data_IF_968765210624
#
_entry.id   IF_968765210624
#
_cell.length_a   1.000
_cell.length_b   1.000
_cell.length_c   1.000
_cell.angle_alpha   90.00
_cell.angle_beta   90.00
_cell.angle_gamma   90.00
#
_symmetry.space_group_name_H-M   'P 1'
#
loop_
_entity.id
_entity.type
_entity.pdbx_description
1 polymer ?
#
# COMPACT_ATOMS: atom_id res chain seq x y z
N UNK A 1 1.05 -12.68 -22.01
CA UNK A 1 1.74 -11.77 -21.37
C UNK A 1 2.48 -11.76 -20.00
N UNK A 2 2.90 -11.09 -19.51
CA UNK A 2 3.82 -11.05 -18.21
C UNK A 2 2.73 -10.09 -17.40
N UNK A 3 1.98 -10.43 -16.15
CA UNK A 3 0.92 -9.85 -15.32
C UNK A 3 1.92 -8.46 -15.26
N UNK A 4 1.69 -6.92 -15.13
CA UNK A 4 2.01 -5.59 -14.82
C UNK A 4 1.50 -5.35 -13.25
N UNK A 5 2.51 -5.21 -12.18
CA UNK A 5 2.55 -4.99 -10.93
C UNK A 5 3.37 -4.08 -10.55
N UNK A 6 2.74 -3.05 -10.06
CA UNK A 6 2.83 -1.75 -9.54
C UNK A 6 3.64 -1.76 -7.87
N UNK A 7 4.20 -1.28 -7.47
CA UNK A 7 4.99 -1.60 -6.26
C UNK A 7 5.09 -0.34 -5.49
N UNK A 8 4.23 0.05 -4.75
CA UNK A 8 4.90 1.69 -4.10
C UNK A 8 5.42 1.24 -2.68
N UNK A 9 6.52 2.62 -2.48
CA UNK A 9 7.67 1.93 -1.10
C UNK A 9 8.91 0.87 -1.62
N UNK A 10 8.72 0.81 -3.36
CA UNK A 10 9.46 -0.47 -3.72
C UNK A 10 10.96 0.38 -3.32
N UNK A 11 11.45 0.98 -3.31
CA UNK A 11 12.91 1.21 -2.69
C UNK A 11 13.23 1.04 -1.78
N UNK A 12 12.72 -0.26 -0.67
CA UNK A 12 13.54 -0.05 0.26
C UNK A 12 12.27 -1.64 0.99
N UNK A 13 12.61 -2.20 2.40
CA UNK A 13 12.33 -2.94 3.28
C UNK A 13 10.90 -4.14 2.50
N UNK A 14 9.90 -4.45 2.48
CA UNK A 14 8.78 -4.61 2.50
C UNK A 14 8.98 -4.83 0.94
N UNK A 15 8.66 -3.51 0.43
CA UNK A 15 7.90 -3.52 -0.82
C UNK A 15 9.29 -3.67 -1.81
N UNK A 16 10.68 -3.45 -1.58
CA UNK A 16 12.02 -3.78 -2.07
C UNK A 16 11.59 -5.44 -2.40
N UNK A 17 11.92 -6.22 -1.42
CA UNK A 17 11.68 -7.74 -1.21
C UNK A 17 10.13 -8.05 -1.99
N UNK A 18 9.18 -7.41 -1.74
CA UNK A 18 7.81 -8.13 -2.25
C UNK A 18 8.30 -7.71 -4.09
N UNK A 19 8.65 -6.55 -4.61
CA UNK A 19 8.82 -6.30 -5.73
C UNK A 19 10.08 -7.42 -6.27
N UNK A 20 11.14 -7.84 -5.75
CA UNK A 20 12.06 -8.55 -6.53
C UNK A 20 11.48 -10.15 -6.38
N UNK A 21 10.25 -10.60 -5.79
CA UNK A 21 9.56 -11.53 -5.36
C UNK A 21 8.83 -11.84 -6.57
N UNK A 22 8.45 -10.79 -6.39
CA UNK A 22 7.14 -10.51 -7.87
C UNK A 22 7.99 -10.53 -9.47
N UNK A 23 9.45 -10.51 -9.58
CA UNK A 23 10.36 -10.40 -10.39
C UNK A 23 10.54 -11.82 -10.72
N UNK A 24 10.74 -12.32 -10.11
CA UNK A 24 11.31 -13.75 -9.59
C UNK A 24 10.54 -14.15 -10.37
N UNK A 25 8.85 -14.36 -9.75
CA UNK A 25 7.70 -15.03 -10.51
C UNK A 25 7.00 -14.70 -11.90
N UNK A 26 8.69 -13.85 -12.39
CA UNK A 26 7.58 -13.58 -13.83
C UNK A 26 7.31 -12.36 -14.30
N UNK A 27 6.64 -11.77 -13.23
CA UNK A 27 5.63 -10.37 -13.21
C UNK A 27 6.71 -9.06 -13.86
N UNK A 28 5.69 -8.49 -14.76
CA UNK A 28 6.58 -6.96 -15.39
C UNK A 28 6.49 -6.01 -13.85
N UNK A 29 7.34 -5.73 -13.16
CA UNK A 29 7.61 -4.97 -11.57
C UNK A 29 7.48 -3.34 -12.70
N UNK A 30 6.48 -2.80 -11.95
CA UNK A 30 6.61 -1.35 -11.95
C UNK A 30 7.05 -0.54 -10.53
N UNK A 31 8.61 0.12 -10.18
CA UNK A 31 8.34 0.52 -8.97
C UNK A 31 8.47 2.00 -9.14
N UNK A 32 7.84 2.51 -7.56
CA UNK A 32 7.09 3.72 -7.35
C UNK A 32 7.92 4.02 -5.75
N UNK A 33 8.84 4.91 -5.37
CA UNK A 33 9.72 5.40 -4.56
C UNK A 33 10.14 7.03 -4.56
N UNK A 34 10.23 7.27 -3.08
CA UNK A 34 10.67 8.63 -2.93
C UNK A 34 12.37 8.81 -3.38
N UNK A 35 13.03 7.97 -3.22
CA UNK A 35 14.42 8.46 -2.77
C UNK A 35 15.17 7.65 -3.94
N UNK A 36 15.41 8.89 -4.93
CA UNK A 36 16.43 7.92 -6.21
C UNK A 36 17.34 7.14 -6.27
N UNK A 37 17.98 7.51 -5.39
CA UNK A 37 19.10 6.37 -5.13
C UNK A 37 19.00 5.10 -4.32
N UNK A 38 17.89 4.97 -3.52
CA UNK A 38 17.70 3.77 -3.11
C UNK A 38 16.56 2.76 -4.22
N UNK A 39 15.98 4.07 -5.01
CA UNK A 39 15.42 3.40 -5.99
C UNK A 39 15.91 2.84 -7.63
N UNK A 40 16.73 3.38 -7.57
CA UNK A 40 18.29 2.81 -8.87
C UNK A 40 18.88 1.19 -7.96
N UNK A 41 19.24 1.60 -6.60
CA UNK A 41 19.34 0.18 -6.10
C UNK A 41 18.49 -1.13 -6.59
N UNK A 42 17.23 -0.64 -6.05
CA UNK A 42 16.02 -1.33 -6.50
C UNK A 42 15.88 -1.71 -7.51
N UNK A 43 16.02 -0.75 -8.83
CA UNK A 43 15.83 -1.08 -9.89
C UNK A 43 16.87 -2.50 -10.35
N UNK A 44 18.15 -2.55 -9.98
CA UNK A 44 19.11 -3.26 -10.14
C UNK A 44 19.06 -4.62 -9.67
N UNK A 45 18.17 -4.66 -8.30
CA UNK A 45 17.79 -6.25 -7.78
C UNK A 45 16.70 -6.61 -8.15
N UNK A 46 15.49 -5.64 -8.94
CA UNK A 46 14.89 -6.33 -9.54
C UNK A 46 15.37 -6.93 -10.62
N UNK A 47 16.00 -6.00 -11.55
CA UNK A 47 16.50 -6.77 -12.68
C UNK A 47 17.29 -8.02 -12.85
N UNK A 48 18.31 -8.05 -11.74
CA UNK A 48 18.84 -9.09 -11.35
C UNK A 48 18.08 -10.56 -10.84
N UNK A 49 16.91 -10.49 -10.55
CA UNK A 49 15.71 -11.23 -10.09
C UNK A 49 15.01 -11.53 -11.14
N UNK A 50 14.81 -10.81 -12.01
CA UNK A 50 13.63 -11.16 -12.69
C UNK A 50 13.92 -10.74 -14.26
N UNK A 51 15.70 -10.87 -14.81
CA UNK A 51 15.86 -11.18 -15.87
C UNK A 51 15.86 -9.48 -17.18
N UNK A 52 14.81 -8.85 -16.48
CA UNK A 52 14.45 -7.61 -16.82
C UNK A 52 14.16 -6.08 -16.14
N UNK A 53 14.87 -5.50 -16.97
CA UNK A 53 14.95 -3.95 -16.30
C UNK A 53 13.38 -3.56 -15.69
N UNK A 54 12.86 -3.15 -14.65
CA UNK A 54 11.58 -2.14 -14.15
C UNK A 54 11.85 -1.22 -14.86
N UNK A 55 10.26 -0.60 -15.24
CA UNK A 55 10.30 0.65 -14.57
C UNK A 55 10.28 1.41 -13.58
N UNK A 56 10.85 2.45 -13.53
CA UNK A 56 10.80 3.30 -12.00
C UNK A 56 10.49 4.54 -12.36
N UNK A 57 9.68 4.91 -11.01
CA UNK A 57 9.05 6.80 -10.71
C UNK A 57 9.59 6.87 -9.42
N UNK A 58 9.56 8.08 -9.34
CA UNK A 58 10.01 8.47 -8.13
C UNK A 58 8.37 9.60 -7.87
N UNK A 59 7.64 9.15 -6.81
CA UNK A 59 7.42 10.03 -6.13
C UNK A 59 6.93 10.09 -4.66
N UNK A 60 7.26 11.77 -4.30
CA UNK A 60 6.93 11.56 -2.65
C UNK A 60 6.22 11.75 -1.86
N UNK A 61 5.32 10.45 -1.10
CA UNK A 61 3.61 10.20 -0.45
C UNK A 61 3.17 12.15 0.15
N UNK A 62 3.89 12.13 0.98
CA UNK A 62 4.11 13.20 1.73
C UNK A 62 3.80 14.79 0.76
N UNK A 63 3.70 14.61 -0.31
CA UNK A 63 3.38 15.55 -1.76
C UNK A 63 1.73 15.54 -2.71
N UNK A 64 1.10 15.84 -3.15
CA UNK A 64 -0.17 14.77 -3.55
C UNK A 64 -0.01 15.02 -5.24
N UNK A 65 0.68 16.13 -5.45
CA UNK A 65 1.20 16.61 -6.81
C UNK A 65 2.57 15.58 -7.90
N UNK A 66 2.97 15.16 -6.09
CA UNK A 66 3.80 13.70 -6.67
C UNK A 66 3.45 12.75 -7.34
N UNK A 67 2.53 12.58 -6.36
CA UNK A 67 1.53 11.26 -6.57
C UNK A 67 0.71 11.20 -8.17
N UNK A 68 0.08 12.85 -8.36
CA UNK A 68 -0.63 12.67 -9.51
C UNK A 68 0.21 12.43 -10.67
N UNK A 69 1.51 13.57 -10.68
CA UNK A 69 2.72 13.91 -11.82
C UNK A 69 2.93 11.61 -12.42
N UNK A 70 3.23 11.35 -11.16
CA UNK A 70 3.67 10.00 -11.30
C UNK A 70 2.76 8.67 -11.30
N UNK A 71 1.27 8.90 -10.96
CA UNK A 71 0.33 8.11 -11.40
C UNK A 71 -0.32 8.78 -12.85
N UNK A 72 -0.49 9.73 -13.41
CA UNK A 72 -0.46 9.85 -15.10
C UNK A 72 0.50 9.49 -15.59
N UNK A 73 1.72 9.68 -15.05
CA UNK A 73 3.22 8.75 -16.49
C UNK A 73 2.64 7.51 -16.30
N UNK A 74 2.64 6.66 -15.21
CA UNK A 74 2.18 5.01 -15.17
C UNK A 74 1.17 4.54 -15.82
N UNK A 75 -0.12 5.25 -15.75
CA UNK A 75 -1.34 5.22 -16.58
C UNK A 75 -0.60 5.49 -18.15
N UNK A 76 -0.51 6.51 -18.42
CA UNK A 76 0.26 6.53 -19.74
C UNK A 76 1.18 5.60 -20.50
N UNK A 77 1.86 5.18 -20.06
CA UNK A 77 3.22 3.85 -19.65
C UNK A 77 2.70 2.86 -19.91
N UNK A 78 1.70 2.29 -18.98
CA UNK A 78 1.36 0.94 -19.11
C UNK A 78 -0.56 0.76 -19.09
N UNK A 79 -0.41 0.02 -20.05
CA UNK A 79 -2.14 -0.05 -20.44
C UNK A 79 -2.56 -0.75 -19.76
N UNK A 80 -2.28 -2.09 -18.97
CA UNK A 80 -2.80 -2.79 -18.55
C UNK A 80 -2.31 -2.84 -16.86
N UNK A 81 -2.57 -2.80 -15.77
CA UNK A 81 -2.20 -3.03 -14.41
C UNK A 81 -2.80 -4.31 -13.88
N UNK A 82 -2.24 -5.00 -13.37
CA UNK A 82 -2.73 -6.55 -12.85
C UNK A 82 -3.07 -6.59 -11.40
N UNK A 83 -1.96 -5.99 -10.59
CA UNK A 83 -1.83 -5.92 -9.51
C UNK A 83 -1.38 -4.50 -8.95
N UNK A 84 -2.11 -2.93 -7.94
CA UNK A 84 -1.80 -2.43 -7.33
C UNK A 84 -1.18 -2.25 -6.06
N UNK A 85 0.34 -2.73 -5.51
CA UNK A 85 0.23 -2.75 -4.37
C UNK A 85 0.91 -1.19 -3.53
N UNK A 86 -0.27 -1.29 -3.21
CA UNK A 86 -0.35 0.19 -2.00
C UNK A 86 0.26 -0.12 -0.76
N UNK A 87 1.99 -0.23 -0.72
CA UNK A 87 2.46 -1.05 0.35
C UNK A 87 3.21 0.51 0.64
N UNK A 88 3.35 1.30 0.25
CA UNK A 88 4.29 2.75 0.97
C UNK A 88 3.78 3.22 2.12
N UNK A 89 4.34 3.49 2.99
CA UNK A 89 3.86 3.73 4.52
C UNK A 89 5.36 4.24 5.35
N UNK A 90 4.51 4.75 6.01
CA UNK A 90 5.66 5.38 7.40
C UNK A 90 4.98 5.06 8.87
N UNK A 91 5.71 5.07 10.19
CA UNK A 91 5.62 5.77 11.26
C UNK A 91 5.81 7.05 11.16
N UNK A 92 5.39 8.25 11.08
CA UNK A 92 6.21 9.39 10.94
C UNK A 92 7.13 10.29 12.39
N UNK A 93 8.14 10.40 12.41
CA UNK A 93 8.03 11.42 13.31
C UNK A 93 7.40 12.19 13.45
N UNK A 94 6.82 13.15 14.80
CA UNK A 94 6.52 14.32 15.07
C UNK A 94 6.62 15.41 13.88
N UNK A 95 5.96 15.78 13.22
CA UNK A 95 6.40 16.27 12.53
C UNK A 95 5.01 17.69 12.19
N UNK A 96 5.43 18.55 11.27
CA UNK A 96 4.20 19.38 10.96
C UNK A 96 3.35 18.82 9.45
N UNK A 97 2.26 19.18 9.48
CA UNK A 97 1.51 19.21 8.13
C UNK A 97 2.27 19.07 7.43
N UNK A 98 1.90 17.95 6.13
CA UNK A 98 2.36 18.07 4.66
C UNK A 98 2.24 19.04 4.22
N UNK A 99 2.67 19.36 3.04
CA UNK A 99 2.49 20.84 2.39
C UNK A 99 0.82 20.10 1.82
N UNK A 100 0.52 19.55 1.74
CA UNK A 100 -1.03 19.87 1.45
C UNK A 100 -1.82 20.00 2.85
N UNK A 101 -1.93 19.93 3.71
CA UNK A 101 -2.34 20.49 4.82
C UNK A 101 -2.85 19.63 5.87
N UNK A 102 -2.22 18.11 5.99
CA UNK A 102 -2.69 17.19 6.18
C UNK A 102 -2.20 16.58 7.15
N UNK A 103 -1.68 15.49 7.99
CA UNK A 103 -1.15 14.76 9.32
C UNK A 103 -0.58 13.54 7.83
N UNK A 104 1.46 13.59 8.37
CA UNK A 104 1.71 12.85 7.39
C UNK A 104 1.90 11.62 7.47
N UNK A 105 1.04 10.81 8.91
CA UNK A 105 0.86 9.69 8.74
C UNK A 105 -0.29 9.18 8.04
N UNK A 106 -1.47 9.81 7.95
CA UNK A 106 -2.87 9.95 7.32
C UNK A 106 -2.48 10.03 6.00
N UNK A 107 -1.58 10.83 5.13
CA UNK A 107 -1.46 11.06 3.88
C UNK A 107 -1.01 10.39 3.15
N UNK A 108 0.40 9.81 3.73
CA UNK A 108 1.43 9.02 3.18
C UNK A 108 0.87 7.68 3.06
N UNK A 109 0.39 6.86 3.96
CA UNK A 109 -0.22 5.67 4.59
C UNK A 109 -1.57 5.70 3.99
N UNK A 110 -2.60 6.36 3.70
CA UNK A 110 -3.66 6.47 2.90
C UNK A 110 -4.07 7.24 2.16
N UNK A 111 -4.17 8.50 1.92
CA UNK A 111 -4.27 9.61 0.94
C UNK A 111 -4.22 9.34 -0.21
N UNK A 112 -2.64 9.22 -0.08
CA UNK A 112 -1.92 9.13 -1.49
C UNK A 112 -1.75 7.92 -2.01
N UNK A 113 -2.24 6.85 -1.31
CA UNK A 113 -2.27 5.69 -1.95
C UNK A 113 -3.90 5.52 -2.53
N UNK A 114 -4.77 5.99 -1.94
CA UNK A 114 -6.06 6.29 -2.25
C UNK A 114 -6.46 6.85 -3.56
N UNK A 115 -5.64 8.73 -3.82
CA UNK A 115 -5.22 9.13 -4.96
C UNK A 115 -4.98 8.14 -6.06
N UNK A 116 -3.65 7.53 -5.85
CA UNK A 116 -2.99 6.69 -6.54
C UNK A 116 -3.70 5.86 -6.73
N UNK A 117 -4.81 4.69 -6.25
CA UNK A 117 -5.61 4.03 -6.58
C UNK A 117 -6.70 4.48 -7.72
N UNK A 118 -7.06 5.79 -7.60
CA UNK A 118 -8.08 5.90 -8.79
C UNK A 118 -7.24 7.01 -9.71
N UNK A 119 -6.33 6.85 -9.64
CA UNK A 119 -5.48 7.59 -10.69
C UNK A 119 -5.17 6.24 -11.94
N UNK A 120 -4.95 5.35 -11.21
CA UNK A 120 -4.70 3.69 -12.14
C UNK A 120 -6.18 2.84 -12.13
N UNK A 121 -7.14 3.73 -11.73
CA UNK A 121 -8.07 2.80 -12.00
C UNK A 121 -8.63 2.07 -13.34
N UNK A 122 -8.76 3.00 -14.22
CA UNK A 122 -8.91 2.43 -15.61
C UNK A 122 -7.64 1.56 -16.43
N UNK A 123 -6.61 1.45 -15.85
CA UNK A 123 -5.87 0.20 -16.00
C UNK A 123 -5.84 -0.92 -15.21
N UNK A 124 -6.45 -0.72 -14.18
CA UNK A 124 -6.71 -1.94 -13.45
C UNK A 124 -7.83 -2.55 -14.54
N UNK A 125 -8.86 -1.49 -14.45
CA UNK A 125 -9.87 -1.95 -15.58
C UNK A 125 -9.52 -2.82 -16.34
N UNK A 126 -8.81 -1.89 -17.52
CA UNK A 126 -8.33 -2.72 -18.33
C UNK A 126 -7.55 -4.49 -18.34
N UNK A 127 -7.23 -4.34 -17.38
CA UNK A 127 -6.54 -5.68 -17.05
C UNK A 127 -7.59 -7.14 -16.82
N UNK A 128 -8.43 -6.16 -15.68
CA UNK A 128 -9.43 -6.67 -14.87
C UNK A 128 -10.14 -7.44 -16.14
N UNK A 129 -10.24 -9.22 -15.94
CA UNK A 129 -11.19 -10.29 -16.48
C UNK A 129 -11.95 -10.84 -15.48
N UNK A 130 -13.10 -11.96 -15.15
CA UNK A 130 -13.71 -12.98 -15.30
C UNK A 130 -12.63 -13.74 -14.05
N UNK A 131 -11.83 -14.27 -14.90
CA UNK A 131 -10.63 -15.64 -15.17
C UNK A 131 -9.14 -15.09 -14.66
N UNK A 132 -9.11 -13.51 -14.69
CA UNK A 132 -7.73 -12.96 -14.36
C UNK A 132 -8.22 -11.63 -13.78
N UNK A 133 -8.80 -11.64 -12.07
CA UNK A 133 -9.11 -10.33 -11.74
C UNK A 133 -7.92 -9.54 -11.60
N UNK A 134 -7.98 -8.33 -11.57
CA UNK A 134 -6.77 -7.15 -10.85
C UNK A 134 -7.14 -7.46 -9.48
N UNK A 135 -5.93 -6.47 -9.12
CA UNK A 135 -5.70 -6.95 -7.53
C UNK A 135 -5.18 -5.24 -7.01
N UNK A 136 -5.83 -5.00 -6.15
CA UNK A 136 -5.70 -3.88 -5.29
C UNK A 136 -5.14 -4.50 -3.81
N UNK A 137 -3.66 -4.66 -3.55
CA UNK A 137 -3.11 -5.07 -2.16
C UNK A 137 -2.45 -3.71 -1.23
N UNK A 138 -3.74 -3.76 -0.24
CA UNK A 138 -3.10 -2.31 0.62
C UNK A 138 -2.51 -2.95 2.09
N UNK A 139 -1.54 -2.35 2.50
CA UNK A 139 -0.47 -2.69 3.49
C UNK A 139 -0.93 -1.70 4.61
N UNK A 140 -1.77 -2.78 5.72
CA UNK A 140 -2.40 -2.35 6.97
C UNK A 140 -1.25 -2.89 7.79
N UNK A 141 -1.86 -3.04 9.62
CA UNK A 141 -1.13 -3.28 10.77
C UNK A 141 -2.35 -3.84 11.73
N UNK A 142 -1.69 -4.47 12.71
CA UNK A 142 -2.63 -4.40 13.57
C UNK A 142 -1.99 -3.02 14.65
N UNK A 143 -1.63 -2.40 14.46
CA UNK A 143 -1.94 -1.05 14.92
C UNK A 143 -3.45 -0.41 14.43
N UNK A 144 -4.09 -0.93 13.85
CA UNK A 144 -5.11 -0.29 13.64
C UNK A 144 -6.01 -0.26 14.84
N UNK A 145 -5.61 -1.31 15.37
CA UNK A 145 -6.67 -1.65 16.97
C UNK A 145 -6.46 0.26 17.78
N UNK A 146 -4.99 0.66 17.18
CA UNK A 146 -4.91 2.07 18.54
C UNK A 146 -5.31 2.95 17.56
N UNK A 147 -5.44 4.33 18.37
CA UNK A 147 -5.89 5.78 17.47
C UNK A 147 -7.40 5.52 17.31
N UNK A 148 -7.93 6.67 16.80
CA UNK A 148 -9.59 6.56 16.32
C UNK A 148 -9.19 7.72 14.78
N UNK A 149 -9.75 7.34 14.07
CA UNK A 149 -9.85 8.05 12.86
C UNK A 149 -11.26 8.75 12.28
N UNK A 150 -11.17 10.09 12.15
CA UNK A 150 -12.03 10.81 12.06
C UNK A 150 -12.39 10.23 10.56
N UNK A 151 -13.22 10.12 10.49
CA UNK A 151 -13.95 9.58 8.58
C UNK A 151 -13.69 10.48 8.00
N UNK A 152 -14.89 12.00 8.76
CA UNK A 152 -14.83 12.82 7.66
C UNK A 152 -13.57 13.72 7.73
N UNK A 153 -12.89 13.88 8.11
CA UNK A 153 -11.39 14.29 7.86
C UNK A 153 -10.63 13.43 8.27
N UNK A 154 -10.34 12.33 7.02
CA UNK A 154 -9.40 11.81 7.19
C UNK A 154 -7.51 11.92 7.29
N UNK A 155 -7.33 13.42 6.91
CA UNK A 155 -6.26 14.22 7.04
C UNK A 155 -5.99 14.79 8.09
N UNK A 156 -7.29 14.62 9.37
CA UNK A 156 -6.88 15.73 10.31
C UNK A 156 -6.07 15.09 11.46
N UNK A 157 -5.26 16.32 11.74
CA UNK A 157 -3.81 15.98 12.55
C UNK A 157 -4.25 15.11 13.87
N UNK A 158 -2.74 14.87 14.29
CA UNK A 158 -3.30 13.63 15.33
C UNK A 158 -2.05 13.99 16.21
N UNK A 159 -2.32 13.97 17.50
CA UNK A 159 -1.69 14.65 19.10
C UNK A 159 -0.36 13.38 18.99
N UNK A 160 -0.40 12.02 18.90
CA UNK A 160 0.40 11.26 18.77
C UNK A 160 0.97 10.26 17.93
N UNK A 161 1.84 10.20 17.68
CA UNK A 161 2.17 9.01 16.12
C UNK A 161 1.78 7.92 16.59
N UNK A 162 1.76 7.37 17.06
CA UNK A 162 1.13 5.86 16.93
C UNK A 162 -0.15 6.06 16.80
N UNK A 163 -0.85 6.80 17.47
CA UNK A 163 -2.65 6.91 17.25
C UNK A 163 -2.41 7.50 16.15
N UNK A 164 -1.52 8.44 14.95
CA UNK A 164 -1.63 8.82 13.70
C UNK A 164 -1.48 7.24 12.95
N UNK A 165 -0.34 6.83 13.16
CA UNK A 165 0.00 5.38 12.26
C UNK A 165 -1.88 4.78 12.58
N UNK A 166 -2.21 4.15 13.91
CA UNK A 166 -3.30 3.33 14.07
C UNK A 166 -4.33 4.02 13.40
N UNK A 167 -4.93 5.06 13.18
CA UNK A 167 -5.65 5.67 12.41
C UNK A 167 -5.88 5.44 11.02
N UNK A 168 -4.14 5.71 10.27
CA UNK A 168 -3.91 5.24 8.74
C UNK A 168 -4.16 4.19 8.35
N UNK A 169 -4.10 2.98 9.26
CA UNK A 169 -4.02 1.98 9.24
C UNK A 169 -5.34 1.24 9.30
N UNK A 170 -6.63 2.03 10.26
CA UNK A 170 -7.71 2.12 10.02
C UNK A 170 -8.26 2.30 8.46
N UNK A 171 -7.73 3.50 8.24
CA UNK A 171 -8.42 4.03 6.84
C UNK A 171 -7.94 3.20 5.83
N UNK A 172 -6.90 2.65 5.57
CA UNK A 172 -6.55 1.64 5.01
C UNK A 172 -7.58 0.42 4.71
N UNK A 173 -7.82 -0.62 5.90
CA UNK A 173 -8.94 -1.74 6.09
C UNK A 173 -10.39 -1.14 5.82
N UNK A 174 -10.95 0.21 6.12
CA UNK A 174 -11.86 0.99 5.37
C UNK A 174 -12.01 1.17 3.88
N UNK A 175 -10.70 1.35 3.47
CA UNK A 175 -10.57 1.66 2.01
C UNK A 175 -11.04 0.77 1.06
N UNK A 176 -10.25 -0.17 1.41
CA UNK A 176 -10.90 -2.13 1.03
C UNK A 176 -12.05 -2.24 1.37
N UNK A 177 -12.64 -2.05 2.46
CA UNK A 177 -14.18 -2.99 2.75
C UNK A 177 -14.72 -1.57 1.00
N UNK A 178 -14.85 -0.42 1.26
CA UNK A 178 -15.87 0.17 0.38
C UNK A 178 -15.22 0.28 -1.21
N UNK A 179 -13.53 -0.25 -1.38
CA UNK A 179 -13.50 -0.58 -2.72
C UNK A 179 -14.05 -1.83 -3.02
N UNK A 180 -13.54 -2.83 -2.27
CA UNK A 180 -14.52 -4.16 -2.71
C UNK A 180 -15.94 -4.14 -2.90
N UNK A 181 -16.91 -3.40 -2.47
CA UNK A 181 -18.54 -2.80 -2.69
C UNK A 181 -18.13 -2.13 -4.15
N UNK A 182 -17.20 -1.39 -4.40
CA UNK A 182 -17.24 -1.00 -5.74
C UNK A 182 -16.96 -1.48 -6.87
N UNK A 183 -16.00 -2.30 -6.76
CA UNK A 183 -14.94 -2.29 -7.85
C UNK A 183 -14.96 -4.11 -7.71
N UNK A 184 -15.80 -5.07 -7.00
CA UNK A 184 -15.32 -6.20 -7.36
C UNK A 184 -16.19 -6.81 -8.19
N UNK A 185 -17.63 -5.73 -8.48
CA UNK A 185 -18.69 -6.50 -10.00
C UNK A 185 -17.70 -5.84 -11.42
N UNK A 186 -16.38 -5.24 -11.10
CA UNK A 186 -15.49 -4.99 -12.19
C UNK A 186 -14.66 -5.72 -12.29
N UNK A 187 -14.50 -6.96 -11.61
CA UNK A 187 -13.24 -8.08 -11.28
C UNK A 187 -12.29 -7.50 -10.63
N UNK A 188 -12.40 -6.41 -9.96
CA UNK A 188 -10.74 -5.55 -9.24
C UNK A 188 -11.27 -6.08 -7.74
N UNK A 189 -10.35 -6.83 -7.08
CA UNK A 189 -10.54 -7.67 -5.79
C UNK A 189 -9.64 -6.31 -4.93
N UNK A 190 -9.64 -5.66 -4.08
CA UNK A 190 -9.22 -4.94 -3.05
C UNK A 190 -9.23 -6.02 -2.30
N UNK A 191 -7.89 -6.16 -1.55
CA UNK A 191 -7.46 -7.09 -0.18
C UNK A 191 -6.94 -5.86 0.40
N UNK A 192 -6.24 -6.67 1.85
CA UNK A 192 -5.53 -5.81 2.71
C UNK A 192 -5.07 -6.87 3.41
N UNK A 193 -3.44 -6.59 4.15
CA UNK A 193 -3.16 -7.36 4.88
C UNK A 193 -1.97 -6.58 5.79
N UNK A 194 -1.33 -7.42 6.90
CA UNK A 194 -0.36 -7.07 8.02
C UNK A 194 0.57 -7.62 7.93
N UNK A 195 1.61 -7.28 7.84
CA UNK A 195 3.32 -8.11 7.62
C UNK A 195 3.68 -8.98 8.66
N UNK A 196 3.36 -8.61 9.82
CA UNK A 196 3.59 -8.68 11.09
C UNK A 196 4.95 -8.27 11.25
N UNK A 197 5.10 -8.33 12.62
CA UNK A 197 6.24 -7.11 13.18
C UNK A 197 7.78 -7.57 12.62
N UNK A 198 8.05 -6.62 11.30
CA UNK A 198 9.13 -6.76 10.20
C UNK A 198 10.29 -5.90 10.76
N UNK A 199 11.49 -6.09 10.75
CA UNK A 199 12.71 -5.54 10.69
C UNK A 199 12.68 -4.26 9.51
N UNK A 200 11.71 -3.46 9.76
CA UNK A 200 12.06 -2.23 8.92
C UNK A 200 12.46 -1.23 9.57
N UNK A 201 13.01 0.07 8.64
CA UNK A 201 13.31 1.20 9.06
C UNK A 201 12.55 1.89 10.73
N UNK A 202 11.78 1.40 10.70
CA UNK A 202 10.70 1.43 11.79
C UNK A 202 11.50 1.59 13.29
N UNK A 203 11.48 2.41 14.02
CA UNK A 203 12.06 2.24 15.36
C UNK A 203 13.01 2.19 15.90
N UNK A 204 13.97 2.20 14.59
CA UNK A 204 15.51 2.34 14.77
C UNK A 204 16.28 3.35 16.20
N UNK A 205 15.26 4.41 16.21
CA UNK A 205 15.88 5.30 17.23
C UNK A 205 15.56 5.09 18.69
N UNK A 206 14.72 3.63 19.24
CA UNK A 206 14.54 3.20 20.17
C UNK A 206 15.44 2.04 21.03
N UNK A 207 16.34 2.42 21.81
CA UNK A 207 17.24 1.42 22.77
C UNK A 207 16.36 -0.02 22.80
N UNK A 208 15.36 0.49 22.71
CA UNK A 208 14.60 -1.18 23.25
C UNK A 208 14.08 -2.24 21.56
N UNK A 209 14.05 -1.45 20.66
CA UNK A 209 13.73 -1.50 19.21
C UNK A 209 15.28 -2.81 19.10
N UNK A 210 16.62 -2.11 19.17
CA UNK A 210 17.54 -2.49 18.85
C UNK A 210 17.85 -3.74 19.67
N UNK A 211 17.58 -3.77 21.19
CA UNK A 211 17.73 -4.99 21.86
C UNK A 211 16.39 -6.47 21.23
N UNK A 212 15.66 -5.61 20.90
CA UNK A 212 14.10 -6.84 20.33
C UNK A 212 14.38 -6.95 18.63
N UNK A 213 15.19 -6.72 18.10
CA UNK A 213 16.06 -7.00 16.89
C UNK A 213 15.81 -8.58 16.47
N UNK A 214 16.37 -9.34 16.82
CA UNK A 214 16.27 -10.77 17.47
C UNK A 214 14.83 -11.49 16.59
N UNK A 215 13.67 -10.77 17.10
CA UNK A 215 11.97 -11.10 17.35
C UNK A 215 11.51 -10.61 16.01
N UNK A 216 12.28 -9.71 15.21
CA UNK A 216 11.27 -9.08 14.19
C UNK A 216 11.61 -9.97 12.68
N UNK A 217 10.96 -10.24 11.65
CA UNK A 217 10.66 -10.54 10.73
C UNK A 217 11.56 -9.99 10.03
N UNK A 218 12.53 -10.79 8.97
CA UNK A 218 13.24 -10.47 7.91
C UNK A 218 11.91 -9.53 6.96
N UNK A 219 12.52 -8.51 5.87
CA UNK A 219 11.54 -8.12 4.78
C UNK A 219 11.13 -8.94 4.11
N UNK A 220 11.72 -10.05 3.78
CA UNK A 220 11.33 -11.05 2.27
C UNK A 220 10.07 -11.70 3.34
N UNK A 221 10.27 -12.14 4.44
CA UNK A 221 9.12 -12.74 5.42
C UNK A 221 7.76 -11.62 5.99
N UNK A 222 8.30 -10.52 5.48
CA UNK A 222 7.12 -9.47 5.61
C UNK A 222 6.37 -9.15 4.14
N UNK A 223 7.06 -9.89 3.56
CA UNK A 223 6.40 -9.49 2.01
C UNK A 223 5.59 -10.63 1.37
N UNK A 224 6.23 -11.80 2.28
CA UNK A 224 5.43 -13.03 1.73
C UNK A 224 4.34 -13.10 1.86
N UNK A 225 2.98 -12.25 2.89
CA UNK A 225 1.89 -11.99 2.30
C UNK A 225 1.41 -11.37 1.43
N UNK A 226 1.85 -10.51 1.06
CA UNK A 226 1.70 -9.54 -0.65
C UNK A 226 1.93 -10.21 -1.56
N UNK A 227 3.00 -10.81 -1.31
CA UNK A 227 3.44 -11.69 -2.90
C UNK A 227 2.39 -12.70 -3.00
N UNK A 228 1.88 -13.62 -2.13
CA UNK A 228 0.59 -14.28 -2.17
C UNK A 228 -0.57 -13.91 -2.51
N UNK A 229 -1.26 -12.85 -2.06
CA UNK A 229 -2.14 -12.37 -2.33
C UNK A 229 -1.81 -11.61 -3.79
N UNK A 230 -0.60 -11.66 -4.24
CA UNK A 230 -0.12 -11.11 -5.54
C UNK A 230 -0.14 -12.04 -6.72
N UNK A 231 -0.18 -13.52 -6.29
CA UNK A 231 0.52 -14.41 -7.11
C UNK A 231 -0.90 -15.66 -7.27
N UNK A 232 -1.43 -15.33 -6.00
CA UNK A 232 -2.58 -16.93 -5.88
C UNK A 232 -3.79 -15.93 -6.14
N UNK A 233 -4.59 -17.33 -7.35
CA UNK A 233 -6.12 -16.58 -7.25
C UNK A 233 -6.82 -16.93 -6.37
N UNK A 234 -6.31 -18.51 -5.50
CA UNK A 234 -7.89 -18.80 -4.46
C UNK A 234 -7.34 -17.90 -2.78
N UNK A 235 -6.56 -16.97 -3.17
CA UNK A 235 -6.20 -16.01 -1.92
C UNK A 235 -7.34 -15.14 -1.88
N UNK A 236 -7.83 -14.99 -2.93
CA UNK A 236 -8.62 -13.73 -3.70
C UNK A 236 -9.50 -13.74 -2.90
N UNK A 237 -10.06 -12.94 -1.38
CA UNK A 237 -11.37 -12.48 -1.12
C UNK A 237 -11.68 -10.85 -0.98
N UNK A 238 -12.50 -10.25 -1.77
CA UNK A 238 -12.87 -9.07 -1.46
C UNK A 238 -13.00 -8.66 -0.23
N UNK A 239 -12.45 -7.22 -0.13
CA UNK A 239 -12.74 -6.49 0.90
C UNK A 239 -12.06 -7.50 2.06
N UNK A 240 -11.34 -8.61 1.81
CA UNK A 240 -10.20 -9.42 3.43
C UNK A 240 -9.29 -9.15 3.84
N UNK A 241 -8.90 -8.63 5.23
CA UNK A 241 -7.70 -8.78 5.72
C UNK A 241 -7.17 -10.09 5.87
N UNK A 242 -5.70 -9.38 6.06
CA UNK A 242 -4.85 -10.86 5.81
C UNK A 242 -3.69 -10.89 6.67
N UNK A 243 -3.41 -11.95 7.11
CA UNK A 243 -2.17 -11.90 8.12
C UNK A 243 -1.54 -13.68 7.78
N UNK A 244 0.21 -13.42 7.70
CA UNK A 244 0.76 -14.82 7.33
C UNK A 244 -0.16 -16.13 7.06
N UNK A 245 -0.27 -15.20 5.46
CA UNK A 245 -1.34 -16.12 4.51
C UNK A 245 -2.82 -16.74 5.00
N UNK A 246 -3.38 -15.96 5.69
CA UNK A 246 -4.76 -16.02 6.61
C UNK A 246 -5.49 -15.13 6.60
N UNK A 247 -6.15 -15.61 7.02
CA UNK A 247 -8.13 -14.40 7.21
C UNK A 247 -7.55 -14.17 8.28
N UNK A 248 -7.63 -12.53 8.70
CA UNK A 248 -7.25 -11.61 10.06
C UNK A 248 -8.49 -10.95 10.38
N UNK A 249 -8.78 -11.09 11.63
CA UNK A 249 -9.53 -10.13 12.30
C UNK A 249 -9.20 -8.95 12.38
N UNK A 250 -9.91 -7.50 11.75
CA UNK A 250 -9.69 -6.23 12.07
C UNK A 250 -10.71 -5.91 13.34
N UNK A 251 -10.73 -4.76 13.54
CA UNK A 251 -11.48 -3.85 14.83
C UNK A 251 -12.99 -3.79 14.49
N UNK A 252 -13.94 -4.13 14.71
CA UNK A 252 -15.36 -4.02 14.17
C UNK A 252 -15.71 -2.44 13.71
N UNK A 253 -14.81 -1.74 14.10
CA UNK A 253 -14.76 -0.32 13.82
C UNK A 253 -13.74 0.08 12.44
N UNK A 254 -13.27 -1.16 12.33
CA UNK A 254 -12.26 -0.80 11.27
C UNK A 254 -12.78 -1.36 9.94
N UNK A 255 -13.90 -2.06 10.03
CA UNK A 255 -14.48 -2.86 8.54
C UNK A 255 -16.07 -2.52 9.06
N UNK A 256 -16.13 -1.08 9.67
CA UNK A 256 -17.85 -1.00 9.90
C UNK A 256 -17.86 -0.34 8.38
N UNK A 257 -19.21 -0.53 7.25
CA UNK A 257 -19.62 -0.13 6.36
C UNK A 257 -19.63 1.45 6.19
N UNK A 258 -20.44 1.80 7.15
CA UNK A 258 -21.14 3.33 7.54
C UNK A 258 -19.66 4.22 7.67
N UNK A 259 -18.52 4.09 8.17
CA UNK A 259 -17.37 4.81 8.44
C UNK A 259 -16.46 4.49 6.65
N UNK A 260 -16.81 3.30 6.16
CA UNK A 260 -15.87 3.47 5.25
C UNK A 260 -16.61 4.17 3.99
N UNK A 261 -18.16 3.94 4.12
CA UNK A 261 -18.42 5.03 2.94
C UNK A 261 -18.64 6.19 3.05
N UNK A 262 -18.29 6.77 4.17
CA UNK A 262 -18.23 8.27 4.86
C UNK A 262 -16.80 8.42 4.28
N UNK A 263 -15.87 8.24 4.74
CA UNK A 263 -14.36 7.60 4.53
C UNK A 263 -13.85 8.44 3.44
N UNK A 264 -14.70 7.13 2.56
CA UNK A 264 -14.32 7.25 0.82
C UNK A 264 -14.65 8.49 0.36
N UNK A 265 -15.69 9.18 0.41
CA UNK A 265 -16.50 10.66 0.26
C UNK A 265 -15.42 11.53 1.03
N UNK A 266 -14.79 11.43 1.87
CA UNK A 266 -14.13 12.78 2.19
C UNK A 266 -12.93 12.58 1.77
N UNK A 267 -12.22 11.45 1.42
CA UNK A 267 -11.06 11.10 0.74
C UNK A 267 -11.34 11.53 -0.67
N UNK A 268 -11.70 11.79 -1.24
CA UNK A 268 -12.78 11.86 -2.49
C UNK A 268 -12.52 13.63 -2.99
N UNK A 269 -13.60 14.07 -1.51
CA UNK A 269 -13.01 15.55 -1.68
C UNK A 269 -11.50 16.50 -0.88
N UNK A 270 -10.73 15.15 -0.37
CA UNK A 270 -9.41 15.81 -0.38
C UNK A 270 -8.24 15.50 -1.04
N UNK A 271 -8.30 14.30 -2.39
CA UNK A 271 -7.41 14.38 -3.12
C UNK A 271 -7.65 14.39 -4.83
N UNK A 272 -9.30 14.68 -4.47
CA UNK A 272 -9.53 14.52 -6.35
C UNK A 272 -10.27 15.64 -6.41
#
# INVERSE_FOLDING_TARGET
MPRTVVVTGASSGIGRAAAVALARHGDHVVLLGRDPGRLADAVDAVREAGGRTPAAYRADFAVLDDVRAAGTRIAAEHEHIHVLANNAGLLPAVRPLTADGNDPALQINHLAGFLLTHLLLDRLRAAATPSEPARIITTSSAAEAWGTLDVDVPGRPQHLRWLAYGASKQANILFTVEAARRWTAEHIVPTCYFPGLVRSGFGKSSPSFRLARGLFLTPEQGADTLVWLATDPEALVPGGYFASRSRFRATPRSTSWSRAVRLWAASLAAVL
#
